data_IF_606491649273
#
_entry.id   IF_606491649273
#
_cell.length_a   1.000
_cell.length_b   1.000
_cell.length_c   1.000
_cell.angle_alpha   90.00
_cell.angle_beta   90.00
_cell.angle_gamma   90.00
#
_symmetry.space_group_name_H-M   'P 1'
#
loop_
_entity.id
_entity.type
_entity.pdbx_description
1 polymer ?
#
# COMPACT_ATOMS: atom_id res chain seq x y z
N UNK A 1 -4.71 -17.23 20.24
CA UNK A 1 -5.57 -17.19 19.28
C UNK A 1 -5.09 -15.77 18.54
N UNK A 2 -4.46 -15.74 18.01
CA UNK A 2 -4.11 -13.87 17.05
C UNK A 2 -3.56 -14.60 15.62
N UNK A 3 -4.33 -15.65 15.00
CA UNK A 3 -3.93 -15.76 13.75
C UNK A 3 -4.72 -14.84 12.61
N UNK A 4 -3.54 -13.89 11.74
CA UNK A 4 -4.50 -12.59 11.23
C UNK A 4 -5.19 -13.43 10.21
N UNK A 5 -5.99 -12.81 9.52
CA UNK A 5 -6.84 -13.34 8.35
C UNK A 5 -5.54 -13.18 7.08
N UNK A 6 -5.84 -14.67 6.56
CA UNK A 6 -4.49 -14.69 5.72
C UNK A 6 -4.55 -13.76 5.02
N UNK A 7 -3.60 -12.67 4.43
CA UNK A 7 -3.62 -11.93 3.61
C UNK A 7 -2.67 -12.02 2.38
N UNK A 8 -2.78 -11.83 1.76
CA UNK A 8 -1.66 -11.32 0.51
C UNK A 8 -0.97 -10.57 0.42
N UNK A 9 0.05 -9.45 -0.29
CA UNK A 9 0.96 -8.61 0.29
C UNK A 9 0.42 -7.74 0.76
N UNK A 10 -0.50 -6.86 0.67
CA UNK A 10 -1.65 -6.25 1.93
C UNK A 10 -3.07 -6.97 1.99
N UNK A 11 -2.77 -6.18 3.21
CA UNK A 11 -4.01 -6.98 4.01
C UNK A 11 -5.41 -6.20 3.49
N UNK A 12 -6.65 -6.69 3.71
CA UNK A 12 -8.08 -6.21 3.60
C UNK A 12 -7.89 -4.54 4.26
N UNK A 13 -7.56 -4.41 5.51
CA UNK A 13 -7.55 -3.05 5.90
C UNK A 13 -6.65 -2.13 5.64
N UNK A 14 -5.12 -2.25 5.13
CA UNK A 14 -4.45 -1.67 4.12
C UNK A 14 -4.81 -1.32 3.00
N UNK A 15 -5.70 -2.12 2.46
CA UNK A 15 -6.05 -1.82 0.73
C UNK A 15 -7.63 -0.67 1.41
N UNK A 16 -8.35 -1.17 2.08
CA UNK A 16 -9.35 0.01 2.69
C UNK A 16 -9.23 1.15 3.04
N UNK A 17 -8.18 1.10 4.09
CA UNK A 17 -7.32 2.59 4.22
C UNK A 17 -6.53 3.17 3.26
N UNK A 18 -6.28 3.08 1.85
CA UNK A 18 -5.86 3.35 0.72
C UNK A 18 -6.77 3.70 -0.32
N UNK A 19 -7.54 3.04 0.02
CA UNK A 19 -8.52 3.52 -1.07
C UNK A 19 -9.84 4.56 -0.36
N UNK A 20 -10.10 3.93 0.79
CA UNK A 20 -11.11 5.09 1.54
C UNK A 20 -10.74 5.82 2.34
N UNK A 21 -9.51 5.74 2.65
CA UNK A 21 -9.26 6.59 3.52
C UNK A 21 -8.21 7.41 2.85
N UNK A 22 -7.46 7.08 1.79
CA UNK A 22 -6.75 8.34 1.81
C UNK A 22 -6.59 8.54 0.07
N UNK A 23 -7.37 7.54 -1.00
CA UNK A 23 -7.36 8.18 -2.37
C UNK A 23 -8.52 8.91 -2.72
N UNK A 24 -9.56 8.11 -2.41
CA UNK A 24 -10.80 9.19 -2.49
C UNK A 24 -11.18 10.67 -1.76
N UNK A 25 -10.79 10.75 -0.67
CA UNK A 25 -10.50 12.32 0.43
C UNK A 25 -9.62 12.33 -0.11
N UNK A 26 -8.00 12.29 -0.48
CA UNK A 26 -7.20 12.74 -1.77
C UNK A 26 -7.36 13.87 -2.71
N UNK A 27 -8.41 13.07 -2.95
CA UNK A 27 -8.46 13.63 -4.70
C UNK A 27 -9.69 14.83 -4.10
N UNK A 28 -10.95 14.32 -3.26
CA UNK A 28 -11.38 15.56 -2.98
C UNK A 28 -10.92 16.98 -2.14
N UNK A 29 -10.07 16.86 -1.26
CA UNK A 29 -9.06 17.54 -1.04
C UNK A 29 -8.67 18.50 -1.93
N UNK A 30 -7.76 17.66 -3.16
CA UNK A 30 -6.76 18.12 -4.14
C UNK A 30 -8.06 19.06 -5.22
N UNK A 31 -8.68 18.37 -5.26
CA UNK A 31 -10.07 19.15 -6.42
C UNK A 31 -10.84 20.48 -5.55
N UNK A 32 -10.89 20.23 -4.34
CA UNK A 32 -11.69 21.61 -3.44
C UNK A 32 -10.88 22.48 -3.16
N UNK A 33 -9.57 22.14 -3.26
CA UNK A 33 -8.07 23.04 -2.68
C UNK A 33 -8.01 23.90 -4.30
N UNK A 34 -8.00 23.19 -5.05
CA UNK A 34 -8.01 23.96 -6.27
C UNK A 34 -9.01 25.02 -6.91
N UNK A 35 -10.18 24.54 -6.34
CA UNK A 35 -11.75 25.61 -6.21
C UNK A 35 -10.85 26.69 -5.43
N UNK A 36 -10.47 26.30 -3.93
CA UNK A 36 -10.22 26.94 -2.72
C UNK A 36 -9.14 28.49 -3.03
N UNK A 37 -8.10 27.69 -4.23
CA UNK A 37 -7.05 29.04 -4.43
C UNK A 37 -7.75 29.62 -5.86
N UNK A 38 -8.58 29.96 -6.34
CA UNK A 38 -9.24 30.03 -7.15
C UNK A 38 -8.62 30.09 -8.80
N UNK A 39 -7.95 28.47 -8.59
CA UNK A 39 -7.50 28.25 -9.92
C UNK A 39 -8.61 27.43 -11.14
N UNK A 40 -9.77 26.98 -10.89
CA UNK A 40 -10.92 26.99 -11.18
C UNK A 40 -11.41 28.06 -11.90
N UNK A 41 -11.54 28.25 -13.20
CA UNK A 41 -12.72 29.83 -13.77
C UNK A 41 -13.96 29.51 -13.76
N UNK A 42 -14.68 29.83 -13.00
CA UNK A 42 -16.11 29.46 -12.70
C UNK A 42 -16.78 28.89 -11.65
N UNK A 43 -15.68 29.18 -10.84
CA UNK A 43 -16.19 27.90 -9.53
C UNK A 43 -15.82 28.72 -8.05
N UNK A 44 -16.41 28.54 -7.31
CA UNK A 44 -16.15 28.99 -6.31
C UNK A 44 -16.12 30.77 -6.06
N UNK A 45 -16.83 31.54 -6.44
CA UNK A 45 -16.88 33.22 -7.30
C UNK A 45 -18.32 33.66 -6.05
N UNK A 46 -18.98 32.98 -5.37
CA UNK A 46 -19.85 33.07 -4.17
C UNK A 46 -19.47 32.58 -3.28
N UNK A 47 -19.50 33.63 -2.05
CA UNK A 47 -19.51 32.97 -0.71
C UNK A 47 -20.15 32.00 0.39
N UNK A 48 -21.31 31.55 -0.37
CA UNK A 48 -21.82 30.53 -0.03
C UNK A 48 -21.07 29.13 -0.71
N UNK A 49 -20.56 29.28 -2.65
CA UNK A 49 -19.77 28.31 -2.72
C UNK A 49 -18.70 28.13 -2.12
N UNK A 50 -18.00 29.20 -1.67
CA UNK A 50 -16.62 28.82 -0.81
C UNK A 50 -16.72 28.09 0.02
N UNK A 51 -17.97 28.50 0.79
CA UNK A 51 -18.20 27.73 2.41
C UNK A 51 -18.28 26.91 2.01
N UNK A 52 -18.96 25.59 1.03
CA UNK A 52 -19.16 24.43 0.83
C UNK A 52 -17.66 23.92 0.26
N UNK A 53 -17.26 24.68 -0.56
CA UNK A 53 -16.23 23.74 -0.83
C UNK A 53 -14.76 23.59 0.44
N UNK A 54 -14.97 24.87 1.37
CA UNK A 54 -14.54 24.89 2.64
C UNK A 54 -14.79 24.08 3.47
N UNK A 55 -15.65 23.43 3.49
CA UNK A 55 -16.54 22.17 4.45
C UNK A 55 -15.59 21.14 3.87
N UNK A 56 -16.31 20.51 2.60
CA UNK A 56 -15.55 19.78 1.54
C UNK A 56 -14.14 19.14 2.15
N UNK A 57 -13.13 20.73 1.75
CA UNK A 57 -11.87 20.71 1.81
C UNK A 57 -11.44 20.07 3.79
N UNK A 58 -12.14 20.69 4.51
CA UNK A 58 -11.32 20.25 5.67
C UNK A 58 -12.28 19.13 6.45
N UNK A 59 -13.68 18.57 6.13
CA UNK A 59 -13.60 17.23 6.73
C UNK A 59 -13.10 16.05 5.43
N UNK A 60 -12.86 16.57 4.47
CA UNK A 60 -11.62 15.31 3.91
C UNK A 60 -10.21 15.33 4.34
N UNK A 61 -9.63 16.30 4.17
CA UNK A 61 -8.26 16.39 5.31
C UNK A 61 -8.05 15.92 6.44
N UNK A 62 -9.32 15.95 7.59
CA UNK A 62 -9.37 15.91 9.05
C UNK A 62 -9.52 14.12 8.68
N UNK A 63 -10.17 13.28 8.14
CA UNK A 63 -10.39 12.13 7.91
C UNK A 63 -8.89 11.84 7.59
N UNK A 64 -8.37 12.35 6.62
CA UNK A 64 -6.97 11.49 6.38
C UNK A 64 -6.17 12.29 6.94
N UNK A 65 -6.17 13.17 7.90
CA UNK A 65 -5.14 13.39 9.30
C UNK A 65 -5.52 12.01 10.19
N UNK A 66 -7.08 11.63 10.84
CA UNK A 66 -7.33 10.92 11.74
C UNK A 66 -6.44 9.55 10.73
N UNK A 67 -6.58 8.78 9.33
CA UNK A 67 -6.11 7.71 9.28
C UNK A 67 -4.47 8.17 8.89
N UNK A 68 -3.61 8.82 8.78
CA UNK A 68 -2.38 9.01 8.86
C UNK A 68 -1.65 8.75 10.13
N UNK A 69 -2.11 9.32 11.35
CA UNK A 69 -2.30 8.95 12.67
C UNK A 69 -2.02 7.40 13.09
N UNK A 70 -3.33 6.79 12.43
CA UNK A 70 -3.26 5.43 12.33
C UNK A 70 -2.87 4.53 11.61
N UNK A 71 -2.31 5.09 10.57
CA UNK A 71 -0.89 4.31 9.61
C UNK A 71 0.04 4.66 10.06
N UNK A 72 1.04 5.42 10.60
CA UNK A 72 2.38 5.85 11.81
C UNK A 72 2.24 5.08 13.10
N UNK A 73 0.84 4.88 13.49
CA UNK A 73 0.83 3.77 14.63
C UNK A 73 0.97 2.44 14.10
N UNK A 74 0.58 1.95 13.47
CA UNK A 74 0.82 0.83 13.06
C UNK A 74 1.66 0.22 12.22
N UNK A 75 2.42 0.95 11.88
CA UNK A 75 3.62 1.10 11.07
C UNK A 75 5.08 1.61 11.82
N UNK A 76 4.79 1.92 13.13
CA UNK A 76 6.03 2.07 13.88
C UNK A 76 5.53 0.67 15.19
N UNK A 77 4.75 1.03 16.01
CA UNK A 77 4.57 0.23 17.10
C UNK A 77 3.66 -0.56 16.72
N UNK A 78 2.35 -0.93 16.31
CA UNK A 78 1.39 -1.57 15.92
C UNK A 78 1.43 -2.81 15.90
N UNK A 79 2.63 -3.25 14.53
CA UNK A 79 3.09 -3.99 13.99
C UNK A 79 4.73 -4.17 14.11
N UNK A 80 5.44 -5.40 15.18
CA UNK A 80 6.62 -5.57 15.32
C UNK A 80 7.22 -5.58 13.63
N UNK A 81 8.07 -4.96 13.63
CA UNK A 81 9.48 -5.16 12.02
C UNK A 81 8.97 -4.39 10.81
N UNK A 82 7.70 -3.56 10.89
CA UNK A 82 7.05 -3.32 10.10
C UNK A 82 7.84 -2.00 9.83
N UNK A 83 8.54 -1.49 10.89
CA UNK A 83 9.30 0.31 10.63
C UNK A 83 10.69 -0.15 9.50
N UNK A 84 11.04 -1.35 10.43
CA UNK A 84 12.46 -1.86 9.94
C UNK A 84 11.93 -2.44 8.25
N UNK A 85 10.89 -3.40 8.49
CA UNK A 85 10.95 -3.35 7.08
C UNK A 85 10.60 -2.46 5.81
N UNK A 86 10.13 -1.42 6.51
CA UNK A 86 9.76 -0.09 5.49
C UNK A 86 10.77 0.59 4.93
N UNK A 87 11.77 0.30 6.12
CA UNK A 87 13.35 1.14 5.90
C UNK A 87 14.34 0.54 4.98
N UNK A 88 14.53 -0.96 5.22
CA UNK A 88 15.29 -1.78 4.61
C UNK A 88 14.52 -2.16 2.87
N UNK A 89 13.54 -2.41 2.83
CA UNK A 89 12.78 -3.18 1.99
C UNK A 89 12.69 -4.76 2.35
N UNK A 90 13.22 -5.15 3.68
CA UNK A 90 13.36 -6.75 3.73
C UNK A 90 12.76 -7.21 4.84
N UNK A 91 11.76 -8.23 4.95
CA UNK A 91 11.19 -8.93 6.35
C UNK A 91 11.80 -10.00 6.28
N UNK A 92 11.55 -10.65 7.80
CA UNK A 92 12.18 -12.04 8.11
C UNK A 92 10.74 -13.12 7.63
N UNK A 93 11.13 -14.04 7.13
CA UNK A 93 10.26 -15.57 6.74
C UNK A 93 8.71 -15.39 8.06
N UNK A 94 9.60 -15.39 9.10
CA UNK A 94 8.55 -15.71 10.50
C UNK A 94 7.45 -14.25 10.53
N UNK A 95 7.69 -13.30 10.00
CA UNK A 95 6.87 -12.19 9.98
C UNK A 95 5.89 -12.21 8.55
N UNK A 96 6.81 -12.29 7.63
CA UNK A 96 5.87 -12.75 6.28
C UNK A 96 4.76 -13.71 6.60
N UNK A 97 4.92 -15.00 7.49
CA UNK A 97 4.12 -15.97 8.16
C UNK A 97 3.43 -15.54 8.27
N UNK A 98 3.01 -14.49 9.54
CA UNK A 98 2.44 -14.06 10.31
C UNK A 98 1.77 -12.93 9.78
N UNK A 99 1.96 -12.39 9.14
CA UNK A 99 1.03 -10.83 8.60
C UNK A 99 0.68 -11.20 7.06
N UNK A 100 1.19 -12.09 6.68
CA UNK A 100 0.98 -12.00 5.05
C UNK A 100 1.46 -13.34 4.40
N UNK A 101 0.63 -14.16 5.12
CA UNK A 101 0.67 -16.10 5.21
C UNK A 101 0.74 -16.21 3.35
N UNK A 102 -0.45 -15.74 2.88
CA UNK A 102 -1.03 -16.08 1.74
C UNK A 102 -0.06 -15.47 0.49
N UNK A 103 0.94 -14.50 0.67
CA UNK A 103 2.05 -14.10 -0.30
C UNK A 103 3.31 -14.88 -0.03
N UNK A 104 3.63 -15.52 1.14
CA UNK A 104 4.83 -16.36 1.58
C UNK A 104 4.68 -17.40 1.20
N UNK A 105 3.28 -18.27 1.24
CA UNK A 105 3.04 -19.27 0.56
C UNK A 105 3.10 -19.40 -1.33
N UNK A 106 2.32 -18.02 -1.97
CA UNK A 106 3.35 -18.09 -2.99
C UNK A 106 4.47 -18.02 -3.30
N UNK A 107 5.53 -16.94 -2.75
CA UNK A 107 7.19 -17.69 -2.33
C UNK A 107 7.66 -18.35 -2.78
N UNK A 108 6.89 -19.12 -1.46
CA UNK A 108 7.45 -20.62 -1.50
C UNK A 108 6.84 -21.67 -2.48
N UNK A 109 5.75 -21.12 -3.16
CA UNK A 109 4.99 -22.11 -4.58
C UNK A 109 6.16 -21.78 -5.77
N UNK A 110 6.90 -21.04 -5.50
CA UNK A 110 7.85 -20.27 -6.49
C UNK A 110 6.48 -19.72 -7.30
N UNK A 111 5.50 -18.97 -7.43
CA UNK A 111 4.62 -18.31 -8.17
C UNK A 111 5.22 -16.68 -8.06
N UNK A 112 6.12 -16.32 -7.29
CA UNK A 112 6.77 -14.50 -7.14
C UNK A 112 7.63 -14.76 -6.55
N UNK A 113 9.09 -13.88 -7.24
CA UNK A 113 10.60 -14.35 -6.92
C UNK A 113 10.62 -13.59 -5.80
N UNK A 114 11.30 -13.96 -4.85
CA UNK A 114 11.74 -13.12 -3.37
C UNK A 114 12.59 -12.18 -3.35
N UNK A 115 13.44 -12.12 -4.64
CA UNK A 115 13.53 -10.86 -4.87
C UNK A 115 13.37 -10.16 -6.12
N UNK A 116 12.22 -9.57 -6.15
CA UNK A 116 12.17 -8.21 -7.74
C UNK A 116 13.08 -7.79 -8.41
N UNK A 117 13.81 -7.13 -7.62
CA UNK A 117 15.07 -5.86 -8.06
C UNK A 117 16.23 -6.88 -8.01
N UNK A 118 16.95 -6.91 -9.08
CA UNK A 118 18.04 -7.41 -9.19
C UNK A 118 18.80 -8.45 -9.53
N UNK A 119 17.94 -9.69 -9.68
CA UNK A 119 18.71 -10.67 -10.56
C UNK A 119 18.16 -10.79 -12.03
N UNK A 120 18.92 -9.94 -13.24
CA UNK A 120 18.84 -10.71 -14.22
C UNK A 120 18.44 -12.27 -13.95
N UNK A 121 17.47 -13.00 -14.26
CA UNK A 121 17.08 -14.66 -14.11
C UNK A 121 18.58 -14.83 -15.14
N UNK A 122 19.42 -15.79 -14.67
CA UNK A 122 20.85 -16.44 -15.02
C UNK A 122 19.54 -17.58 -15.37
N UNK A 123 19.96 -17.79 -17.37
CA UNK A 123 19.63 -19.08 -17.80
C UNK A 123 19.57 -20.12 -17.06
N UNK A 124 18.96 -21.24 -16.97
CA UNK A 124 19.36 -22.54 -16.06
C UNK A 124 20.05 -23.07 -17.15
N UNK A 125 21.26 -24.00 -16.76
CA UNK A 125 22.06 -24.15 -17.20
C UNK A 125 21.23 -25.59 -18.34
N UNK A 126 22.10 -25.73 -19.18
CA UNK A 126 21.07 -26.64 -20.92
C UNK A 126 21.24 -28.13 -20.51
N UNK A 127 20.33 -28.92 -19.82
CA UNK A 127 20.35 -30.19 -19.06
C UNK A 127 20.89 -30.88 -20.40
N UNK A 128 22.01 -31.75 -19.94
CA UNK A 128 23.56 -32.49 -20.49
C UNK A 128 21.84 -33.49 -21.07
N UNK A 129 22.12 -33.69 -22.94
CA UNK A 129 21.31 -34.32 -23.45
C UNK A 129 22.15 -35.92 -22.73
N UNK A 130 21.42 -37.09 -22.08
CA UNK A 130 22.17 -37.91 -21.79
C UNK A 130 21.80 -38.65 -22.99
N UNK A 131 22.89 -39.07 -23.88
CA UNK A 131 23.70 -39.78 -24.76
C UNK A 131 23.00 -41.31 -24.79
N UNK A 132 21.78 -41.47 -25.62
CA UNK A 132 21.93 -42.96 -25.45
C UNK A 132 23.02 -43.66 -26.51
N UNK A 133 24.36 -44.21 -25.89
CA UNK A 133 24.93 -44.92 -27.24
C UNK A 133 24.38 -46.11 -27.09
N UNK A 134 24.37 -46.29 -28.92
CA UNK A 134 24.45 -47.64 -29.52
C UNK A 134 25.36 -48.08 -30.14
#
# INVERSE_FOLDING_TARGET
GKEQVPSHRFNPAEKGMYWWGMFFPGLIAVASGLVLDKLIPGFGDTRGQMQIVHMAHLTATAIMMAMLFGHIYMGTVGVRGAYKAMKTGWVDEEWAVEHHKLWYDDIAAGKIPAQRSGQAQEPAPPQAAVGHSA
#
